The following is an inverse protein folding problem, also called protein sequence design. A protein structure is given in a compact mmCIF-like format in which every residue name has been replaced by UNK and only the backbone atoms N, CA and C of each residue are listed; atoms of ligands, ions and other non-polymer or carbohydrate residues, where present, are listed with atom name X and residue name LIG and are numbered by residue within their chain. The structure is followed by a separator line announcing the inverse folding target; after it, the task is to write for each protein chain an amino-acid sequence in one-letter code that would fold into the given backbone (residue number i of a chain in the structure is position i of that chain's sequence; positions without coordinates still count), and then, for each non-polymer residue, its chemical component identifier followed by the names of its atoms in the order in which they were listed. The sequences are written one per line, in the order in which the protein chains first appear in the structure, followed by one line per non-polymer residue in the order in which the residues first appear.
data_IF_234156314826
#
_entry.id   IF_234156314826
#
_cell.length_a   1.000
_cell.length_b   1.000
_cell.length_c   1.000
_cell.angle_alpha   90.00
_cell.angle_beta   90.00
_cell.angle_gamma   90.00
#
_symmetry.space_group_name_H-M   'P 1'
#
loop_
_entity.id
_entity.type
_entity.pdbx_description
1 polymer ?
#
# COMPACT_ATOMS: atom_id res chain seq x y z
N UNK A 1 -53.42 -20.21 66.41
CA UNK A 1 -54.96 -19.53 66.26
C UNK A 1 -55.42 -19.61 64.71
N UNK A 2 -56.46 -20.67 64.75
CA UNK A 2 -57.02 -20.29 63.65
C UNK A 2 -57.97 -19.38 63.12
N UNK A 3 -58.00 -18.90 61.78
CA UNK A 3 -59.50 -18.16 61.76
C UNK A 3 -59.60 -18.43 60.21
N UNK A 4 -60.77 -18.54 59.90
CA UNK A 4 -61.37 -18.64 58.61
C UNK A 4 -62.32 -17.68 58.39
N UNK A 5 -62.37 -17.12 57.24
CA UNK A 5 -63.41 -16.77 56.32
C UNK A 5 -62.83 -16.87 54.74
N UNK A 6 -64.16 -16.99 54.18
CA UNK A 6 -65.32 -16.84 53.44
C UNK A 6 -65.18 -16.28 52.10
N UNK A 7 -65.21 -16.69 50.91
CA UNK A 7 -65.84 -16.87 49.69
C UNK A 7 -66.98 -16.01 49.43
N UNK A 8 -66.85 -14.83 48.16
CA UNK A 8 -67.72 -14.17 47.81
C UNK A 8 -67.22 -14.19 46.35
N UNK A 9 -68.39 -14.97 45.59
CA UNK A 9 -68.50 -14.78 43.86
C UNK A 9 -68.59 -13.23 42.95
N UNK A 10 -67.97 -12.66 42.19
CA UNK A 10 -69.09 -11.53 41.61
C UNK A 10 -68.45 -12.18 40.35
N UNK A 11 -69.35 -12.13 39.68
CA UNK A 11 -69.89 -12.32 38.05
C UNK A 11 -69.55 -11.40 37.55
N UNK A 12 -68.44 -10.85 37.02
CA UNK A 12 -68.12 -10.07 35.69
C UNK A 12 -67.86 -10.24 34.38
N UNK A 13 -69.31 -9.91 33.49
CA UNK A 13 -69.34 -10.08 32.17
C UNK A 13 -67.80 -9.98 31.30
N UNK A 14 -67.26 -10.54 30.10
CA UNK A 14 -65.53 -10.19 29.78
C UNK A 14 -66.31 -9.85 28.48
N UNK A 15 -66.31 -8.90 28.12
CA UNK A 15 -66.46 -7.97 26.87
C UNK A 15 -64.89 -8.63 25.90
N UNK A 16 -65.36 -9.68 25.47
CA UNK A 16 -63.55 -10.06 24.24
C UNK A 16 -63.24 -8.70 23.35
N UNK A 17 -62.31 -7.86 23.41
CA UNK A 17 -62.22 -6.76 22.56
C UNK A 17 -60.31 -7.43 21.90
N UNK A 18 -60.73 -7.89 20.68
CA UNK A 18 -59.50 -8.21 20.23
C UNK A 18 -58.62 -7.11 19.91
N UNK A 19 -57.34 -7.70 20.60
CA UNK A 19 -56.06 -6.91 19.98
C UNK A 19 -55.33 -7.68 18.71
N UNK A 20 -55.24 -7.17 17.44
CA UNK A 20 -54.77 -7.21 16.99
C UNK A 20 -52.89 -6.91 17.19
N UNK A 21 -52.59 -8.15 17.44
CA UNK A 21 -50.70 -7.86 17.73
C UNK A 21 -50.60 -7.80 16.49
N UNK A 22 -49.79 -6.34 15.92
CA UNK A 22 -49.25 -5.98 14.94
C UNK A 22 -47.51 -7.00 15.38
N UNK A 23 -47.32 -7.79 14.74
CA UNK A 23 -46.07 -8.48 15.48
C UNK A 23 -44.95 -7.53 14.65
N UNK A 24 -43.52 -7.51 15.51
CA UNK A 24 -42.48 -6.98 14.94
C UNK A 24 -41.98 -7.26 13.67
N UNK A 25 -42.39 -5.89 12.69
CA UNK A 25 -41.65 -6.22 10.97
C UNK A 25 -40.06 -6.65 11.23
N UNK A 26 -39.76 -7.65 11.20
CA UNK A 26 -38.07 -8.32 10.89
C UNK A 26 -37.67 -7.30 9.85
N UNK A 27 -36.94 -6.69 10.75
CA UNK A 27 -35.68 -5.49 10.22
C UNK A 27 -34.64 -6.63 9.52
N UNK A 28 -34.77 -6.57 7.90
CA UNK A 28 -33.81 -7.26 7.07
C UNK A 28 -32.70 -7.30 7.48
N UNK A 29 -31.69 -8.06 8.34
CA UNK A 29 -30.45 -8.02 9.12
C UNK A 29 -29.75 -7.31 7.10
N UNK A 30 -29.11 -6.52 7.27
CA UNK A 30 -28.35 -6.35 5.43
C UNK A 30 -27.51 -7.52 5.55
N UNK A 31 -27.73 -7.97 3.78
CA UNK A 31 -27.07 -8.88 3.24
C UNK A 31 -25.59 -8.82 3.39
N UNK A 32 -25.34 -10.13 4.18
CA UNK A 32 -23.74 -10.15 4.23
C UNK A 32 -23.05 -9.88 2.39
N UNK A 33 -22.07 -8.73 2.75
CA UNK A 33 -21.33 -8.44 1.28
C UNK A 33 -21.20 -9.50 0.59
N UNK A 34 -21.64 -9.48 -0.69
CA UNK A 34 -21.17 -10.60 -1.97
C UNK A 34 -19.71 -10.38 -1.91
N UNK A 35 -19.21 -12.07 -1.80
CA UNK A 35 -17.78 -12.10 -2.25
C UNK A 35 -17.57 -11.70 -3.36
N UNK A 36 -16.47 -11.49 -3.60
CA UNK A 36 -16.39 -10.87 -5.39
C UNK A 36 -15.67 -12.09 -6.37
N UNK A 37 -16.11 -12.54 -7.01
CA UNK A 37 -15.91 -13.81 -7.49
C UNK A 37 -14.88 -13.37 -8.38
N UNK A 38 -13.40 -13.91 -8.46
CA UNK A 38 -12.08 -13.38 -9.68
C UNK A 38 -11.26 -14.74 -9.59
N UNK A 39 -10.93 -14.50 -11.06
CA UNK A 39 -10.09 -15.89 -10.91
C UNK A 39 -8.59 -14.83 -11.67
N UNK A 40 -7.18 -15.50 -11.46
CA UNK A 40 -5.96 -14.63 -11.46
C UNK A 40 -5.94 -15.14 -13.35
N UNK A 41 -5.97 -14.32 -14.15
CA UNK A 41 -5.31 -14.60 -15.74
C UNK A 41 -3.68 -14.31 -15.77
N UNK A 42 -2.86 -15.83 -15.83
CA UNK A 42 -1.45 -15.26 -16.50
C UNK A 42 -1.41 -14.44 -17.73
N UNK A 43 -1.31 -13.35 -18.06
CA UNK A 43 -0.82 -12.60 -18.96
C UNK A 43 0.58 -12.79 -19.61
N UNK A 44 1.91 -13.08 -18.43
CA UNK A 44 2.94 -13.09 -19.32
C UNK A 44 3.86 -13.33 -18.10
N UNK A 45 5.22 -13.67 -18.50
CA UNK A 45 6.18 -14.05 -17.21
C UNK A 45 7.28 -13.22 -17.45
N UNK A 46 7.99 -12.63 -16.36
CA UNK A 46 9.01 -12.08 -16.09
C UNK A 46 10.73 -12.61 -15.11
N UNK A 47 11.34 -12.02 -15.45
CA UNK A 47 12.45 -12.83 -14.29
C UNK A 47 12.44 -11.45 -12.75
N UNK A 48 12.08 -12.51 -11.82
CA UNK A 48 11.86 -11.61 -10.75
C UNK A 48 10.89 -10.34 -10.92
N UNK A 49 10.07 -9.84 -11.30
CA UNK A 49 8.78 -8.90 -11.55
C UNK A 49 9.23 -7.85 -9.90
N UNK A 50 9.17 -6.77 -9.68
CA UNK A 50 9.16 -6.48 -8.06
C UNK A 50 8.40 -5.46 -8.41
N UNK A 51 8.29 -4.55 -9.55
CA UNK A 51 7.45 -3.13 -9.37
C UNK A 51 6.87 -3.06 -11.24
N UNK A 52 5.71 -2.06 -10.58
CA UNK A 52 5.61 -1.72 -12.18
C UNK A 52 4.69 -0.24 -12.04
N UNK A 53 4.64 0.48 -13.33
CA UNK A 53 3.61 1.44 -13.30
C UNK A 53 2.59 1.46 -14.69
N UNK A 54 1.12 2.03 -14.75
CA UNK A 54 0.94 2.42 -15.88
C UNK A 54 1.58 3.22 -16.49
N UNK A 55 1.79 3.07 -17.71
CA UNK A 55 2.06 3.93 -18.73
C UNK A 55 1.42 4.13 -20.19
N UNK A 56 1.72 5.28 -21.29
CA UNK A 56 1.27 5.57 -21.87
C UNK A 56 0.39 4.39 -22.63
N UNK A 57 -0.63 5.39 -23.25
CA UNK A 57 -1.70 4.12 -24.49
C UNK A 57 -2.12 2.69 -23.43
N UNK A 58 -2.07 3.19 -22.38
CA UNK A 58 -3.15 1.75 -21.23
C UNK A 58 -1.89 0.59 -21.62
N UNK A 59 -0.24 0.85 -21.60
CA UNK A 59 0.67 -0.02 -21.84
C UNK A 59 1.05 -0.03 -19.87
N UNK A 60 1.17 -1.40 -19.65
CA UNK A 60 1.92 -1.78 -18.06
C UNK A 60 3.46 -1.74 -18.41
N UNK A 61 4.26 -0.78 -17.33
CA UNK A 61 5.29 -1.22 -17.75
C UNK A 61 5.53 -1.99 -16.08
N UNK A 62 6.94 -3.10 -16.24
CA UNK A 62 7.42 -4.47 -15.50
C UNK A 62 8.83 -4.01 -15.26
N UNK A 63 9.11 -3.52 -14.26
CA UNK A 63 10.81 -3.22 -13.67
C UNK A 63 10.63 -4.94 -13.46
N UNK A 64 11.98 -5.69 -13.59
CA UNK A 64 12.50 -6.89 -13.16
C UNK A 64 13.81 -6.14 -12.12
N UNK A 65 14.06 -7.36 -10.90
CA UNK A 65 14.41 -7.10 -9.96
C UNK A 65 16.06 -6.31 -10.43
N UNK A 66 16.22 -7.14 -11.56
CA UNK A 66 17.98 -7.49 -11.72
C UNK A 66 18.56 -6.01 -12.47
N UNK A 67 17.40 -5.06 -12.71
CA UNK A 67 17.68 -3.60 -13.43
C UNK A 67 16.86 -3.32 -14.21
N UNK A 68 15.90 -4.21 -15.22
CA UNK A 68 15.43 -4.35 -16.46
C UNK A 68 14.38 -3.71 -16.44
N UNK A 69 13.11 -2.71 -17.48
CA UNK A 69 11.82 -2.40 -17.68
C UNK A 69 11.07 -3.06 -19.12
N UNK A 70 10.79 -3.50 -18.64
CA UNK A 70 9.62 -4.09 -19.98
C UNK A 70 8.20 -3.64 -19.93
N UNK A 71 7.72 -3.63 -20.87
CA UNK A 71 6.55 -3.42 -21.17
C UNK A 71 5.87 -4.60 -21.86
N UNK A 72 4.50 -4.67 -21.11
CA UNK A 72 3.38 -5.55 -21.34
C UNK A 72 2.55 -4.89 -21.83
N UNK A 73 2.02 -5.40 -23.29
CA UNK A 73 1.12 -5.18 -23.69
C UNK A 73 -0.22 -6.35 -24.24
N UNK A 74 -1.37 -6.11 -24.78
CA UNK A 74 -1.87 -7.31 -25.35
C UNK A 74 -1.26 -8.50 -25.89
N UNK A 75 0.24 -8.41 -26.35
CA UNK A 75 1.01 -9.55 -26.73
C UNK A 75 1.57 -9.90 -26.36
N UNK A 76 1.40 -9.79 -24.86
CA UNK A 76 2.43 -10.04 -23.67
C UNK A 76 3.71 -8.99 -23.32
N UNK A 77 4.68 -9.66 -22.90
CA UNK A 77 5.97 -8.56 -22.08
C UNK A 77 6.73 -8.35 -23.48
N UNK A 78 7.36 -7.56 -23.67
CA UNK A 78 8.10 -6.83 -25.01
C UNK A 78 9.55 -7.32 -24.62
N UNK A 79 10.66 -6.80 -25.20
CA UNK A 79 11.97 -6.57 -25.16
C UNK A 79 12.11 -5.38 -23.91
N UNK A 80 13.21 -5.27 -23.09
CA UNK A 80 13.76 -4.66 -22.29
C UNK A 80 13.59 -3.08 -22.90
N UNK A 81 13.11 -2.04 -22.80
CA UNK A 81 12.84 -1.11 -22.65
C UNK A 81 14.23 0.54 -22.00
N UNK A 82 14.20 -0.18 -21.02
CA UNK A 82 15.65 0.25 -20.28
C UNK A 82 16.25 -1.08 -19.87
N UNK A 83 17.44 -0.75 -19.78
CA UNK A 83 18.13 -1.95 -18.86
C UNK A 83 19.74 -0.76 -17.94
N UNK A 84 19.66 -1.38 -16.70
CA UNK A 84 20.70 -0.85 -15.98
C UNK A 84 21.38 -1.95 -15.15
N UNK A 85 21.08 -2.83 -15.39
CA UNK A 85 21.54 -4.61 -14.88
C UNK A 85 23.10 -4.79 -14.19
N UNK A 86 23.57 -3.99 -15.08
CA UNK A 86 24.96 -3.72 -14.90
C UNK A 86 25.48 -2.66 -13.78
N UNK A 87 24.47 -1.28 -13.62
CA UNK A 87 24.73 -0.62 -11.86
C UNK A 87 23.61 -1.12 -11.18
N UNK A 88 22.95 -2.07 -11.18
CA UNK A 88 21.95 -2.75 -9.93
C UNK A 88 22.84 -3.43 -9.22
N UNK A 89 22.42 -3.64 -7.92
CA UNK A 89 22.76 -4.96 -7.15
C UNK A 89 21.66 -5.40 -6.40
N UNK A 90 21.39 -6.76 -5.97
CA UNK A 90 20.36 -7.57 -5.80
C UNK A 90 20.34 -8.74 -4.51
N UNK A 91 21.44 -7.91 -3.64
CA UNK A 91 21.68 -8.37 -2.49
C UNK A 91 20.54 -8.25 -1.58
N UNK A 92 20.46 -9.34 -0.45
CA UNK A 92 19.18 -8.82 -0.12
C UNK A 92 18.07 -8.35 -0.45
N UNK A 93 17.55 -7.49 0.20
CA UNK A 93 15.96 -6.67 -0.89
C UNK A 93 16.29 -5.84 -1.40
N UNK A 94 17.54 -5.37 -2.05
CA UNK A 94 18.51 -4.59 -2.84
C UNK A 94 17.65 -4.80 -4.48
N UNK A 95 17.81 -4.03 -5.52
CA UNK A 95 17.16 -4.12 -6.98
C UNK A 95 16.83 -2.77 -7.62
N UNK A 96 16.24 -2.72 -8.06
CA UNK A 96 15.36 -1.59 -9.18
C UNK A 96 14.03 -2.34 -8.46
N UNK A 97 13.84 -1.36 -7.73
CA UNK A 97 12.65 -1.68 -6.61
C UNK A 97 11.30 -0.42 -6.90
N UNK A 98 11.16 0.19 -7.49
CA UNK A 98 10.52 1.00 -8.12
C UNK A 98 10.52 1.83 -9.18
N UNK A 99 9.26 1.90 -10.08
CA UNK A 99 8.88 2.59 -11.53
C UNK A 99 7.51 3.61 -11.16
N UNK A 100 7.93 4.65 -11.95
CA UNK A 100 7.30 5.89 -12.16
C UNK A 100 7.01 6.29 -13.20
N UNK A 101 5.75 7.05 -13.95
CA UNK A 101 5.56 8.46 -14.61
C UNK A 101 5.10 9.05 -13.88
N UNK A 102 5.66 10.44 -14.56
CA UNK A 102 4.83 11.70 -14.11
C UNK A 102 3.19 11.61 -14.78
N UNK A 103 2.65 12.50 -13.97
CA UNK A 103 1.12 12.25 -15.07
C UNK A 103 0.63 12.77 -16.06
N UNK A 104 1.49 13.18 -17.18
CA UNK A 104 2.03 13.89 -18.37
C UNK A 104 3.14 12.86 -19.15
N UNK A 105 2.98 11.33 -18.58
CA UNK A 105 4.03 10.78 -19.10
C UNK A 105 5.27 11.37 -19.80
N UNK A 106 6.06 12.47 -19.41
CA UNK A 106 6.63 13.31 -20.36
C UNK A 106 8.53 12.84 -19.56
N UNK A 107 8.26 11.95 -18.29
CA UNK A 107 9.07 11.99 -17.68
C UNK A 107 8.85 10.12 -17.17
N UNK A 108 9.79 9.76 -17.17
CA UNK A 108 9.99 7.79 -16.06
C UNK A 108 11.02 8.12 -15.15
N UNK A 109 10.29 7.48 -14.31
CA UNK A 109 11.42 7.58 -12.71
C UNK A 109 12.15 6.06 -12.21
N UNK A 110 12.90 5.95 -11.67
CA UNK A 110 13.64 4.27 -11.72
C UNK A 110 14.22 4.80 -9.57
N UNK A 111 13.54 3.80 -9.27
CA UNK A 111 14.24 3.45 -7.75
C UNK A 111 15.27 2.63 -7.60
N UNK A 112 16.45 2.20 -7.92
CA UNK A 112 17.47 1.06 -7.68
C UNK A 112 18.46 1.23 -6.50
N UNK A 113 19.24 0.02 -6.27
CA UNK A 113 20.23 0.07 -5.38
C UNK A 113 21.35 0.00 -6.12
N UNK A 114 22.26 0.96 -5.92
CA UNK A 114 23.41 0.90 -7.26
C UNK A 114 24.58 0.14 -6.62
N UNK A 115 25.57 0.01 -7.52
CA UNK A 115 26.83 -1.24 -6.97
C UNK A 115 27.16 -1.01 -5.77
N UNK A 116 27.36 0.16 -5.09
CA UNK A 116 27.43 0.70 -3.86
C UNK A 116 26.39 0.05 -2.42
N UNK A 117 25.41 -0.12 -3.19
CA UNK A 117 24.20 -0.35 -2.11
C UNK A 117 23.63 1.01 -1.53
N UNK A 118 23.56 2.42 -2.83
CA UNK A 118 22.90 3.11 -2.28
C UNK A 118 22.01 3.27 -2.97
N UNK A 119 20.68 3.43 -2.47
CA UNK A 119 19.17 3.68 -3.06
C UNK A 119 19.13 5.16 -3.70
N UNK A 120 19.21 4.69 -4.74
CA UNK A 120 19.17 6.11 -6.14
C UNK A 120 17.60 6.00 -6.80
N UNK A 121 17.47 7.59 -6.93
CA UNK A 121 16.13 7.64 -7.71
C UNK A 121 16.90 8.38 -9.44
N UNK A 122 16.63 7.99 -10.39
CA UNK A 122 17.11 8.52 -11.60
C UNK A 122 15.60 8.82 -12.21
N UNK A 123 15.83 9.87 -13.19
CA UNK A 123 14.85 10.02 -14.25
C UNK A 123 15.32 10.03 -15.35
N UNK A 124 14.08 10.14 -16.73
CA UNK A 124 14.41 9.89 -18.18
C UNK A 124 13.57 10.80 -18.79
N UNK A 125 14.14 11.48 -19.33
CA UNK A 125 12.74 12.17 -20.69
C UNK A 125 12.08 11.14 -21.32
N UNK A 126 10.98 11.06 -21.54
CA UNK A 126 10.37 10.10 -22.61
C UNK A 126 9.40 11.17 -23.84
N UNK A 127 10.14 10.43 -25.03
CA UNK A 127 9.48 11.14 -26.27
C UNK A 127 9.03 10.33 -27.03
N UNK A 128 7.72 10.24 -27.38
CA UNK A 128 7.05 9.73 -28.19
C UNK A 128 6.93 8.06 -27.88
N UNK A 129 6.76 8.10 -26.39
CA UNK A 129 6.24 6.84 -25.62
C UNK A 129 7.63 5.89 -25.12
N UNK A 130 8.69 6.60 -26.19
CA UNK A 130 10.22 6.40 -25.19
C UNK A 130 10.90 6.62 -24.38
N UNK A 131 11.85 6.14 -23.52
CA UNK A 131 12.72 6.35 -22.69
C UNK A 131 13.60 6.98 -23.39
N UNK A 132 14.27 8.25 -23.28
CA UNK A 132 15.64 8.80 -23.61
C UNK A 132 16.86 8.71 -22.38
N UNK A 133 17.50 7.50 -23.34
CA UNK A 133 18.82 7.16 -21.80
C UNK A 133 19.64 8.20 -21.89
N UNK A 134 19.89 9.30 -22.82
CA UNK A 134 21.12 9.87 -22.75
C UNK A 134 20.63 11.50 -21.60
N UNK A 135 19.39 11.00 -21.79
CA UNK A 135 18.71 12.20 -21.03
C UNK A 135 18.69 12.01 -19.22
N UNK A 136 19.28 11.09 -18.61
CA UNK A 136 19.48 10.31 -17.85
C UNK A 136 20.05 11.28 -16.45
N UNK A 137 19.21 11.87 -16.01
CA UNK A 137 20.03 12.05 -14.14
C UNK A 137 19.68 11.86 -12.43
N UNK A 138 20.30 11.94 -11.95
CA UNK A 138 19.80 12.10 -10.53
C UNK A 138 18.81 12.36 -9.70
N UNK A 139 17.81 12.46 -9.16
CA UNK A 139 17.52 12.91 -8.35
C UNK A 139 17.46 13.08 -6.76
N UNK A 140 17.51 12.01 -6.71
CA UNK A 140 17.90 11.89 -5.33
C UNK A 140 18.85 10.54 -4.94
N UNK A 141 19.74 10.44 -3.78
CA UNK A 141 20.20 9.72 -3.55
C UNK A 141 20.34 9.26 -2.02
N UNK A 142 20.31 8.07 -1.22
CA UNK A 142 20.44 7.72 0.19
C UNK A 142 20.95 6.34 0.33
N UNK A 143 22.16 6.71 1.38
CA UNK A 143 23.24 5.56 1.73
C UNK A 143 22.80 4.86 2.38
N UNK A 144 22.57 3.30 2.05
CA UNK A 144 21.56 2.00 3.24
C UNK A 144 22.89 1.25 3.93
N UNK A 145 22.34 1.40 5.49
CA UNK A 145 23.44 1.01 6.36
C UNK A 145 23.33 -0.53 5.87
N UNK A 146 22.23 -1.06 5.53
CA UNK A 146 22.24 -2.51 5.49
C UNK A 146 21.72 -2.62 3.98
N UNK A 147 21.50 -4.40 3.94
CA UNK A 147 21.07 -4.76 2.52
C UNK A 147 19.72 -5.23 2.50
N UNK A 148 18.79 -5.24 3.52
CA UNK A 148 17.61 -5.34 3.94
C UNK A 148 16.53 -3.67 4.16
N UNK A 149 15.27 -3.89 4.53
CA UNK A 149 14.48 -2.58 4.58
C UNK A 149 14.92 -1.46 3.70
N UNK A 150 14.83 -1.46 2.22
CA UNK A 150 15.24 -0.68 2.01
C UNK A 150 13.89 -0.23 0.91
N UNK A 151 12.39 -0.42 1.03
CA UNK A 151 12.00 0.58 0.52
C UNK A 151 11.90 0.05 -0.97
N UNK A 152 12.01 1.71 -1.45
CA UNK A 152 12.16 1.82 -2.51
C UNK A 152 11.05 2.22 -3.77
N UNK A 153 9.95 1.66 -3.21
CA UNK A 153 8.88 2.38 -4.24
C UNK A 153 8.45 3.87 -4.38
N UNK A 154 8.23 4.22 -4.98
CA UNK A 154 7.76 5.59 -6.03
C UNK A 154 6.34 5.88 -6.98
N UNK A 155 6.13 7.04 -6.36
CA UNK A 155 4.53 6.94 -7.27
C UNK A 155 4.38 8.29 -7.32
N UNK A 156 3.74 8.79 -7.85
CA UNK A 156 3.05 10.43 -7.78
C UNK A 156 2.20 10.60 -7.27
N UNK A 157 2.20 11.60 -6.58
CA UNK A 157 0.60 11.32 -5.77
C UNK A 157 -0.33 12.52 -6.85
N UNK A 158 -1.53 12.80 -6.43
CA UNK A 158 -2.90 13.19 -6.88
C UNK A 158 -2.28 14.90 -7.17
N UNK A 159 -1.36 15.62 -6.39
CA UNK A 159 -0.70 17.00 -5.98
C UNK A 159 0.55 16.84 -7.48
N UNK A 160 0.79 15.86 -8.28
CA UNK A 160 1.75 15.81 -9.10
C UNK A 160 3.11 16.04 -8.33
N UNK A 161 3.35 15.79 -7.46
CA UNK A 161 4.75 15.39 -6.92
C UNK A 161 5.30 14.12 -6.65
N UNK A 162 6.09 13.98 -5.94
CA UNK A 162 6.77 12.39 -6.33
C UNK A 162 7.41 12.12 -4.85
N UNK A 163 6.35 11.09 -4.38
CA UNK A 163 6.63 10.16 -3.14
C UNK A 163 7.61 9.26 -3.25
N UNK A 164 8.26 8.99 -2.29
CA UNK A 164 9.04 7.76 -1.88
C UNK A 164 9.04 6.85 -0.54
N UNK A 165 8.95 6.00 -1.04
CA UNK A 165 9.10 5.35 0.54
C UNK A 165 10.49 4.45 0.58
N UNK A 166 11.08 4.55 1.65
CA UNK A 166 12.68 4.54 2.35
C UNK A 166 12.02 3.83 3.65
N UNK A 167 12.69 2.58 4.01
CA UNK A 167 13.04 1.82 5.52
C UNK A 167 13.62 2.22 6.33
N UNK A 168 13.98 2.22 7.04
CA UNK A 168 14.65 2.24 8.40
C UNK A 168 15.74 2.10 8.16
N UNK A 169 16.08 1.44 7.30
CA UNK A 169 18.30 1.12 6.57
C UNK A 169 18.15 -0.31 6.94
N UNK A 170 17.40 -1.26 7.65
CA UNK A 170 17.86 -2.87 7.60
C UNK A 170 18.00 -2.83 9.65
N UNK A 171 18.68 -4.42 9.50
CA UNK A 171 18.96 -4.68 10.25
C UNK A 171 17.50 -4.87 11.59
N UNK A 172 17.53 -5.60 12.87
CA UNK A 172 16.45 -5.62 13.73
C UNK A 172 15.89 -4.73 14.98
N UNK A 173 14.84 -4.21 14.80
CA UNK A 173 14.55 -3.38 15.55
C UNK A 173 15.59 -1.99 15.36
N UNK A 174 15.27 -1.08 14.41
CA UNK A 174 16.13 0.34 14.06
C UNK A 174 17.39 0.61 14.90
N UNK A 175 18.37 -0.28 14.89
CA UNK A 175 19.39 -0.03 16.06
C UNK A 175 20.05 1.51 15.59
N UNK A 176 20.03 2.07 14.43
CA UNK A 176 20.03 3.79 14.29
C UNK A 176 18.82 4.83 14.78
N UNK A 177 17.19 3.81 15.72
CA UNK A 177 16.25 4.91 15.44
C UNK A 177 16.48 5.92 14.30
N UNK A 178 16.19 5.36 13.22
CA UNK A 178 15.87 6.10 12.04
C UNK A 178 14.33 6.26 11.99
N UNK A 179 13.51 5.52 12.16
CA UNK A 179 12.07 5.56 12.62
C UNK A 179 11.33 6.86 12.86
N UNK A 180 12.35 7.35 13.84
CA UNK A 180 11.38 8.23 14.95
C UNK A 180 12.79 9.49 14.62
N UNK A 181 13.92 9.59 13.87
CA UNK A 181 14.91 10.55 12.99
C UNK A 181 13.78 11.28 12.33
N UNK A 182 14.33 12.57 12.77
CA UNK A 182 13.78 13.78 11.28
C UNK A 182 14.76 14.44 10.41
N UNK A 183 16.04 13.83 11.34
CA UNK A 183 17.07 14.24 10.53
C UNK A 183 18.20 13.36 9.11
N UNK A 184 16.85 12.33 9.26
CA UNK A 184 17.40 11.54 8.00
C UNK A 184 16.39 11.06 7.22
N UNK A 185 16.26 10.84 6.00
CA UNK A 185 15.28 10.34 5.15
C UNK A 185 15.16 8.99 5.22
N UNK A 186 15.12 8.06 6.04
CA UNK A 186 15.28 6.54 6.38
C UNK A 186 13.80 6.13 7.28
N UNK A 187 13.31 5.39 7.10
CA UNK A 187 12.05 5.38 7.79
C UNK A 187 10.71 6.05 7.40
N UNK A 188 10.64 6.73 6.65
CA UNK A 188 10.21 8.08 5.67
C UNK A 188 9.16 7.39 4.53
N UNK A 189 8.26 8.14 4.59
CA UNK A 189 7.33 8.95 2.61
C UNK A 189 7.90 10.28 2.78
N UNK A 190 8.75 10.29 1.84
CA UNK A 190 9.68 11.50 1.28
C UNK A 190 8.43 12.25 -0.30
N UNK A 191 8.21 12.94 0.15
CA UNK A 191 7.60 14.15 -1.14
C UNK A 191 8.49 15.54 -1.48
N UNK A 192 8.98 15.48 -3.08
CA UNK A 192 9.67 16.23 -3.96
C UNK A 192 9.29 16.63 -5.06
N UNK A 193 9.29 17.22 -5.38
CA UNK A 193 9.26 18.42 -6.61
C UNK A 193 10.06 18.32 -7.95
N UNK A 194 10.57 17.14 -8.68
CA UNK A 194 11.54 16.55 -9.53
C UNK A 194 11.60 17.61 -10.53
N UNK A 195 10.94 18.38 -10.79
CA UNK A 195 10.21 19.59 -11.99
C UNK A 195 11.00 20.85 -11.40
N UNK A 196 10.88 21.38 -10.66
CA UNK A 196 10.81 22.21 -9.52
C UNK A 196 12.19 23.03 -9.76
N UNK A 197 13.22 22.27 -9.59
CA UNK A 197 14.11 22.71 -9.57
C UNK A 197 15.82 21.33 -9.39
N UNK A 198 17.04 22.02 -9.84
CA UNK A 198 17.87 20.76 -9.88
C UNK A 198 18.47 20.23 -8.20
N UNK A 199 18.72 19.63 -7.97
CA UNK A 199 18.20 17.64 -8.20
C UNK A 199 16.28 17.88 -8.31
N UNK A 200 15.95 18.45 -7.54
CA UNK A 200 14.64 18.52 -6.89
C UNK A 200 14.27 20.13 -6.39
N UNK A 201 13.03 20.22 -6.43
CA UNK A 201 12.54 21.16 -4.94
C UNK A 201 12.16 20.58 -4.30
N UNK A 202 12.06 21.28 -2.88
CA UNK A 202 11.03 20.86 -1.97
C UNK A 202 9.24 21.54 -1.64
N UNK A 203 8.64 20.83 -2.09
CA UNK A 203 7.34 21.73 -1.69
C UNK A 203 6.88 22.49 -0.49
N UNK A 204 6.43 23.59 -0.54
CA UNK A 204 6.20 24.81 0.51
C UNK A 204 5.68 24.11 1.71
N UNK A 205 4.24 23.92 1.49
CA UNK A 205 3.49 23.02 2.35
C UNK A 205 3.92 21.11 2.37
N UNK A 206 5.27 21.09 2.33
CA UNK A 206 5.36 19.83 3.22
C UNK A 206 5.75 20.19 4.98
N UNK A 207 5.19 19.35 5.64
CA UNK A 207 5.05 19.33 7.12
C UNK A 207 6.38 19.96 8.11
N UNK A 208 7.52 19.66 7.57
CA UNK A 208 8.63 19.60 8.15
C UNK A 208 9.48 21.16 7.57
N UNK A 209 9.14 21.88 6.51
CA UNK A 209 10.13 22.93 5.77
C UNK A 209 10.61 24.30 7.05
N UNK A 210 9.71 24.08 7.88
CA UNK A 210 10.11 25.28 9.13
C UNK A 210 11.20 24.75 9.96
N UNK A 211 10.87 23.14 9.94
CA UNK A 211 11.95 22.64 11.42
C UNK A 211 13.39 22.46 11.49
N UNK A 212 13.87 23.32 11.36
CA UNK A 212 15.69 23.10 11.06
C UNK A 212 16.47 21.70 11.60
N UNK A 213 15.74 20.95 12.14
CA UNK A 213 16.09 19.23 12.53
C UNK A 213 15.63 18.74 12.06
N UNK A 214 15.06 18.46 11.11
CA UNK A 214 14.33 18.00 10.37
C UNK A 214 14.89 18.21 8.96
N UNK A 215 14.74 16.63 7.86
CA UNK A 215 14.24 16.78 6.62
C UNK A 215 13.05 17.30 5.98
N UNK A 216 13.11 18.06 5.10
CA UNK A 216 12.21 19.09 4.19
C UNK A 216 11.57 18.14 3.37
N UNK A 217 12.07 17.36 2.92
CA UNK A 217 11.67 16.15 2.32
C UNK A 217 10.49 15.25 3.15
N UNK A 218 10.32 15.06 3.69
CA UNK A 218 9.43 13.88 5.05
C UNK A 218 8.36 14.68 4.84
N UNK A 219 7.28 13.90 4.20
CA UNK A 219 5.97 13.74 4.42
C UNK A 219 5.51 12.80 5.75
N UNK A 220 6.06 12.13 5.98
CA UNK A 220 5.52 11.03 7.02
C UNK A 220 7.05 9.93 7.31
N UNK A 221 6.72 9.68 8.62
CA UNK A 221 7.85 8.94 9.60
C UNK A 221 7.06 7.91 10.33
N UNK A 222 8.44 7.07 10.80
CA UNK A 222 7.89 5.85 11.74
C UNK A 222 8.06 4.90 11.61
N UNK A 223 7.93 4.10 10.36
CA UNK A 223 8.23 3.51 9.05
C UNK A 223 9.03 2.57 9.01
N UNK A 224 8.78 1.31 9.43
CA UNK A 224 9.86 0.52 9.42
C UNK A 224 10.60 -0.28 8.22
N UNK A 225 9.46 -0.53 7.20
CA UNK A 225 9.92 -1.50 5.66
C UNK A 225 8.67 -1.14 4.67
N UNK A 226 7.98 0.07 4.36
CA UNK A 226 6.87 0.68 3.73
C UNK A 226 7.47 0.01 2.25
N UNK A 227 6.85 -1.38 2.46
CA UNK A 227 7.05 -2.21 0.90
C UNK A 227 6.24 -1.69 -0.50
N UNK A 228 5.07 -1.09 -0.09
CA UNK A 228 4.36 -0.95 -1.26
C UNK A 228 3.89 0.30 -0.64
N UNK A 229 3.40 1.47 -1.60
CA UNK A 229 2.10 1.96 -1.04
C UNK A 229 1.34 2.46 -2.80
N UNK A 230 0.11 2.66 -2.35
CA UNK A 230 -0.62 3.30 -3.40
C UNK A 230 -1.57 4.92 -3.31
N UNK A 231 -1.77 5.16 -4.15
CA UNK A 231 -2.92 6.39 -3.86
C UNK A 231 -4.52 5.76 -4.58
N UNK A 232 -5.06 5.93 -3.77
CA UNK A 232 -6.67 6.02 -4.27
C UNK A 232 -6.90 6.68 -5.08
N UNK A 233 -6.84 6.57 -7.02
CA UNK A 233 -7.37 7.23 -7.81
C UNK A 233 -8.92 7.53 -7.71
N UNK A 234 -9.97 7.37 -6.85
CA UNK A 234 -11.04 7.97 -6.55
C UNK A 234 -11.32 8.85 -5.79
N UNK A 235 -10.18 8.55 -4.83
CA UNK A 235 -10.32 9.35 -3.31
C UNK A 235 -9.20 10.37 -3.05
N UNK A 236 -7.67 9.75 -3.54
CA UNK A 236 -6.16 10.49 -2.84
C UNK A 236 -6.03 9.96 -2.02
N UNK A 237 -6.72 9.54 -1.09
CA UNK A 237 -6.35 8.21 0.18
C UNK A 237 -4.68 7.63 -0.10
N UNK A 238 -4.20 7.84 0.68
CA UNK A 238 -2.68 7.51 0.60
C UNK A 238 -2.91 5.90 1.45
N UNK A 239 -2.54 4.67 1.29
CA UNK A 239 -2.47 3.82 1.75
C UNK A 239 -1.17 2.86 1.74
N UNK A 240 -0.15 2.73 2.82
CA UNK A 240 1.20 1.82 3.63
C UNK A 240 0.98 0.47 3.46
N UNK A 241 1.66 -0.74 2.56
CA UNK A 241 1.79 -2.01 3.93
C UNK A 241 3.31 -1.80 4.45
N UNK A 242 3.40 -1.44 5.33
CA UNK A 242 4.72 -1.66 6.26
C UNK A 242 5.02 -2.93 6.70
N UNK A 243 6.16 -3.56 6.74
CA UNK A 243 6.26 -4.75 6.90
C UNK A 243 7.38 -4.67 8.28
N UNK A 244 5.96 -5.33 9.22
CA UNK A 244 6.86 -5.86 10.59
C UNK A 244 7.62 -6.07 10.80
N UNK A 245 8.55 -6.32 12.28
CA UNK A 245 9.47 -6.89 12.67
C UNK A 245 9.27 -8.17 13.45
N UNK A 246 8.28 -9.04 13.85
CA UNK A 246 8.23 -10.06 14.93
C UNK A 246 6.93 -10.83 14.65
N UNK A 247 5.90 -9.70 14.99
CA UNK A 247 4.18 -10.25 15.59
C UNK A 247 3.44 -9.70 14.49
N UNK A 248 3.31 -8.42 13.76
CA UNK A 248 2.62 -7.55 13.50
C UNK A 248 2.71 -6.76 11.99
N UNK A 249 1.71 -7.14 11.25
CA UNK A 249 1.91 -6.73 9.88
C UNK A 249 0.88 -5.43 9.91
N UNK A 250 1.31 -4.32 9.14
CA UNK A 250 0.25 -3.40 9.06
C UNK A 250 -0.07 -2.46 7.70
N UNK A 251 -1.02 -2.09 8.06
CA UNK A 251 -2.00 -1.08 6.54
C UNK A 251 -1.89 0.35 6.96
N UNK A 252 -1.39 1.14 6.97
CA UNK A 252 -1.61 2.30 7.20
C UNK A 252 -2.28 2.91 6.11
N UNK A 253 -2.88 4.34 6.62
CA UNK A 253 -3.84 4.96 5.78
C UNK A 253 -3.54 6.71 6.44
N UNK A 254 -3.84 7.54 5.26
CA UNK A 254 -4.03 8.85 5.53
C UNK A 254 -4.85 9.36 4.28
N UNK A 255 -5.98 10.59 4.61
CA UNK A 255 -6.21 10.92 3.96
C UNK A 255 -6.02 11.86 2.91
N UNK A 256 -6.95 12.24 1.79
CA UNK A 256 -5.97 13.09 0.71
C UNK A 256 -6.82 14.30 1.31
N UNK A 257 -6.78 14.68 2.59
CA UNK A 257 -7.17 16.14 2.87
C UNK A 257 -5.81 16.40 3.79
N UNK A 258 -4.67 15.15 3.82
CA UNK A 258 -3.61 15.19 5.26
C UNK A 258 -2.91 16.25 4.82
N UNK A 259 -2.39 16.95 5.51
CA UNK A 259 -1.28 17.87 6.05
C UNK A 259 0.44 17.21 5.49
N UNK A 260 0.08 15.90 5.76
CA UNK A 260 1.58 15.41 6.46
C UNK A 260 1.74 15.54 7.30
N UNK A 261 2.94 14.62 8.17
CA UNK A 261 3.42 14.53 9.48
C UNK A 261 3.34 13.76 10.62
N UNK A 262 2.55 12.49 9.46
CA UNK A 262 1.93 11.10 9.98
C UNK A 262 3.23 10.27 11.07
N UNK A 263 3.19 10.15 12.34
CA UNK A 263 4.43 9.12 12.94
C UNK A 263 3.26 7.31 12.94
N UNK A 264 3.69 6.51 12.10
CA UNK A 264 3.35 5.22 12.11
C UNK A 264 4.14 4.75 13.40
N UNK A 265 5.10 5.19 14.02
CA UNK A 265 5.19 4.52 15.55
C UNK A 265 6.50 3.88 15.76
N UNK A 266 7.03 3.32 13.91
CA UNK A 266 7.97 2.41 14.36
C UNK A 266 9.43 2.85 14.63
N UNK A 267 10.46 2.48 15.64
CA UNK A 267 10.53 1.57 16.53
C UNK A 267 9.82 1.48 17.81
N UNK A 268 9.00 2.41 18.61
CA UNK A 268 8.84 2.21 19.61
C UNK A 268 6.99 1.56 19.36
N UNK A 269 6.51 1.45 18.35
CA UNK A 269 5.36 0.37 18.22
C UNK A 269 5.61 -0.44 16.90
N UNK A 270 4.90 -1.79 17.09
CA UNK A 270 4.49 -2.76 16.03
C UNK A 270 3.30 -2.51 15.59
N UNK A 271 2.64 -1.68 14.99
CA UNK A 271 0.92 -1.75 14.85
C UNK A 271 0.47 -1.22 16.15
N UNK A 272 -0.55 -1.72 16.73
CA UNK A 272 -0.97 -0.94 17.83
C UNK A 272 -0.05 -1.10 19.51
N UNK A 273 0.99 -1.95 18.99
CA UNK A 273 1.07 -2.93 19.62
C UNK A 273 3.13 -2.18 20.35
N UNK A 274 3.27 -2.21 21.65
CA UNK A 274 4.52 -1.61 22.41
C UNK A 274 5.63 -2.72 21.88
N UNK A 275 6.35 -2.12 20.62
CA UNK A 275 7.27 -2.59 20.46
C UNK A 275 8.57 -3.02 21.41
N UNK A 276 8.97 -4.02 21.96
CA UNK A 276 10.29 -4.18 22.93
C UNK A 276 10.48 -3.37 24.69
N UNK A 277 8.94 -3.21 24.89
CA UNK A 277 8.61 -2.22 25.98
C UNK A 277 8.79 -0.78 25.36
N UNK A 278 8.87 -0.47 24.31
CA UNK A 278 8.14 1.21 24.38
C UNK A 278 7.22 1.54 24.42
N UNK A 279 7.56 3.07 24.15
CA UNK A 279 6.32 3.79 24.64
C UNK A 279 5.90 4.79 23.42
N UNK A 280 4.34 4.48 23.50
CA UNK A 280 3.65 4.90 21.76
C UNK A 280 4.16 6.50 22.52
N UNK A 281 4.46 7.38 20.45
CA UNK A 281 4.46 8.61 20.70
C UNK A 281 3.16 9.16 21.11
N UNK A 282 3.14 10.81 21.23
CA UNK A 282 2.12 10.97 21.21
C UNK A 282 1.55 11.28 20.30
N UNK A 283 2.53 11.37 19.73
CA UNK A 283 1.68 11.79 17.83
C UNK A 283 1.35 10.84 17.04
N UNK A 284 1.34 9.40 17.53
CA UNK A 284 1.57 7.96 16.49
C UNK A 284 -0.01 7.71 16.53
N UNK A 285 0.07 8.02 14.97
CA UNK A 285 -1.20 7.44 14.35
C UNK A 285 -1.37 5.68 13.88
N UNK A 286 -1.69 5.25 14.57
CA UNK A 286 -1.83 3.71 14.45
C UNK A 286 -2.59 3.42 12.94
N UNK A 287 -2.10 1.74 13.06
CA UNK A 287 -2.50 1.75 11.42
C UNK A 287 -3.91 1.79 11.15
N UNK A 288 -4.54 1.80 9.88
CA UNK A 288 -6.37 1.12 9.68
C UNK A 288 -6.23 -0.37 9.50
N UNK A 289 -5.54 -1.36 9.55
CA UNK A 289 -5.53 -2.28 9.50
C UNK A 289 -4.07 -3.24 10.20
N UNK A 290 -4.64 -4.28 10.98
CA UNK A 290 -3.27 -5.22 11.13
C UNK A 290 -3.71 -5.91 11.46
N UNK A 291 -2.45 -7.51 11.43
CA UNK A 291 -2.91 -8.58 11.37
C UNK A 291 -1.47 -9.26 11.99
N UNK A 292 -1.53 -10.08 12.69
CA UNK A 292 -0.57 -11.24 13.71
C UNK A 292 -0.02 -12.32 12.56
N UNK A 293 1.15 -12.70 12.53
CA UNK A 293 2.09 -13.15 12.34
C UNK A 293 1.84 -15.13 12.04
N UNK A 294 1.32 -15.24 13.15
CA UNK A 294 1.14 -16.33 13.81
C UNK A 294 0.11 -16.81 12.64
N UNK A 295 -0.51 -17.17 11.70
CA UNK A 295 -1.48 -18.00 10.74
C UNK A 295 -1.69 -16.92 9.58
N UNK A 296 -1.36 -15.75 9.11
CA UNK A 296 -1.87 -15.38 8.17
C UNK A 296 -0.76 -14.75 7.06
N UNK A 297 0.20 -14.80 7.45
CA UNK A 297 1.80 -14.46 6.66
C UNK A 297 2.61 -14.09 7.36
N UNK A 298 3.01 -13.21 7.03
CA UNK A 298 4.91 -12.56 7.56
C UNK A 298 5.78 -11.47 6.46
N UNK A 299 5.17 -11.03 5.76
CA UNK A 299 5.49 -9.89 4.87
C UNK A 299 4.58 -9.24 4.47
N UNK A 300 3.47 -8.22 4.40
CA UNK A 300 2.34 -7.33 3.99
C UNK A 300 3.49 -6.76 2.79
N UNK A 301 2.71 -7.04 1.41
CA UNK A 301 2.70 -6.76 0.54
C UNK A 301 2.45 -5.18 -0.09
N UNK A 302 1.07 -4.71 0.71
CA UNK A 302 0.55 -3.76 0.50
C UNK A 302 -0.16 -3.96 -1.17
N UNK A 303 -0.97 -3.33 -1.59
CA UNK A 303 -1.91 -3.22 -2.37
C UNK A 303 -2.44 -1.97 -2.97
N UNK A 304 -3.66 -2.11 -3.55
CA UNK A 304 -4.33 -0.69 -4.54
C UNK A 304 -6.06 -1.04 -4.32
N UNK A 305 -6.49 0.17 -4.14
CA UNK A 305 -7.75 0.02 -4.18
C UNK A 305 -8.51 0.35 -5.74
N UNK A 306 -9.75 -0.93 -5.80
CA UNK A 306 -9.64 -0.95 -7.02
C UNK A 306 -10.76 -0.58 -7.52
N UNK A 307 -10.26 0.61 -8.41
CA UNK A 307 -11.23 1.20 -9.53
C UNK A 307 -11.56 1.15 -11.11
N UNK A 308 -10.98 -0.12 -11.54
CA UNK A 308 -11.46 -0.86 -12.94
C UNK A 308 -13.00 -0.72 -13.33
N UNK A 309 -13.64 -1.59 -14.20
CA UNK A 309 -14.44 -1.36 -14.23
C UNK A 309 -14.98 -2.99 -14.47
N UNK A 310 -14.28 -3.90 -14.51
CA UNK A 310 -14.43 -5.12 -15.01
C UNK A 310 -14.98 -6.17 -13.98
N UNK A 311 -14.43 -5.54 -12.82
CA UNK A 311 -15.21 -6.34 -11.21
C UNK A 311 -15.70 -5.40 -10.29
N UNK A 312 -17.66 -5.15 -10.64
CA UNK A 312 -18.13 -4.24 -10.27
C UNK A 312 -18.00 -4.38 -8.18
N UNK A 313 -18.00 -5.87 -7.92
CA UNK A 313 -18.15 -5.94 -6.60
C UNK A 313 -17.09 -5.71 -5.98
N UNK A 314 -15.70 -5.53 -6.61
CA UNK A 314 -14.40 -4.90 -5.71
C UNK A 314 -14.30 -3.50 -5.91
N UNK A 315 -15.13 -2.71 -6.73
CA UNK A 315 -15.40 -1.09 -6.53
C UNK A 315 -15.18 -0.64 -5.33
N UNK A 316 -13.89 0.43 -5.06
CA UNK A 316 -13.46 0.57 -4.01
C UNK A 316 -12.87 -0.14 -2.93
N UNK A 317 -12.26 -1.28 -2.71
CA UNK A 317 -12.07 -1.93 -1.94
C UNK A 317 -10.74 -2.19 -1.80
N UNK A 318 -9.70 -2.10 -1.13
CA UNK A 318 -8.48 -2.08 -1.29
C UNK A 318 -8.17 -3.82 -1.09
N UNK A 319 -7.49 -3.74 -2.50
CA UNK A 319 -6.99 -4.92 -2.56
C UNK A 319 -5.40 -5.47 -2.21
N UNK A 320 -5.21 -6.04 -1.48
CA UNK A 320 -3.74 -6.48 -0.88
C UNK A 320 -3.39 -7.92 -0.78
N UNK A 321 -2.21 -8.68 -0.34
CA UNK A 321 -1.51 -10.00 0.01
C UNK A 321 -0.26 -9.54 0.63
N UNK A 322 -0.28 -11.11 1.17
CA UNK A 322 1.07 -11.06 1.80
C UNK A 322 1.89 -11.78 1.10
N UNK A 323 3.08 -11.65 1.36
CA UNK A 323 4.22 -12.27 0.21
C UNK A 323 4.42 -14.21 0.70
N UNK A 324 4.28 -14.05 2.09
CA UNK A 324 4.61 -15.72 2.31
C UNK A 324 3.28 -16.51 1.89
N UNK A 325 2.04 -16.27 2.32
CA UNK A 325 0.84 -17.01 1.73
C UNK A 325 0.34 -17.02 0.59
N UNK A 326 0.01 -15.51 0.18
CA UNK A 326 -0.22 -15.07 -1.37
C UNK A 326 -1.63 -15.09 -1.44
N UNK A 327 -2.62 -15.16 -0.31
CA UNK A 327 -3.72 -14.86 -0.92
C UNK A 327 -4.26 -13.25 -1.21
N UNK A 328 -5.04 -13.35 -2.08
CA UNK A 328 -5.63 -11.76 -2.36
C UNK A 328 -6.76 -11.59 -1.19
N UNK A 329 -6.64 -10.84 -0.59
CA UNK A 329 -7.84 -10.21 0.23
C UNK A 329 -8.02 -8.61 0.00
N UNK A 330 -9.31 -8.46 0.79
CA UNK A 330 -9.98 -6.78 0.56
C UNK A 330 -10.22 -6.71 1.69
N UNK A 331 -9.71 -5.06 2.13
CA UNK A 331 -10.27 -4.06 2.81
C UNK A 331 -11.23 -3.02 2.21
N UNK A 332 -12.71 -3.07 3.12
CA UNK A 332 -13.48 -2.00 2.94
C UNK A 332 -13.09 -0.41 3.79
N UNK A 333 -12.56 0.49 3.15
CA UNK A 333 -11.76 1.29 3.89
C UNK A 333 -12.73 2.52 4.10
N UNK A 334 -13.33 2.90 4.97
CA UNK A 334 -14.56 4.50 5.37
C UNK A 334 -13.95 4.96 5.99
N UNK A 335 -13.44 6.20 5.27
CA UNK A 335 -13.05 7.55 6.35
C UNK A 335 -12.09 6.75 7.73
N UNK A 336 -10.97 6.10 7.22
CA UNK A 336 -9.84 6.06 8.08
C UNK A 336 -10.70 4.62 9.09
N UNK A 337 -11.19 3.84 8.81
CA UNK A 337 -11.91 2.72 9.36
C UNK A 337 -11.95 1.87 8.22
N UNK A 338 -11.72 0.43 8.66
CA UNK A 338 -12.06 -0.81 8.16
C UNK A 338 -13.39 -1.31 8.44
N UNK A 339 -14.70 -0.99 7.41
CA UNK A 339 -15.95 -1.18 7.54
C UNK A 339 -16.22 -2.83 6.67
N UNK A 340 -14.83 -3.45 6.58
CA UNK A 340 -15.16 -5.09 5.29
C UNK A 340 -14.29 -5.24 5.48
N UNK A 341 -14.00 -7.04 5.58
CA UNK A 341 -12.87 -7.65 4.99
C UNK A 341 -13.37 -8.54 4.17
N UNK A 342 -12.40 -9.17 3.00
CA UNK A 342 -12.35 -10.40 2.76
C UNK A 342 -11.49 -10.88 1.86
N UNK A 343 -11.41 -11.93 1.88
CA UNK A 343 -11.20 -13.48 0.96
C UNK A 343 -11.14 -13.45 -0.39
N UNK A 344 -10.54 -13.60 -1.73
CA UNK A 344 -11.05 -13.59 -2.75
C UNK A 344 -10.75 -15.01 -3.19
N UNK A 345 -10.37 -16.10 -2.47
CA UNK A 345 -9.81 -17.46 -2.76
C UNK A 345 -9.15 -17.38 -4.00
N UNK A 346 -8.00 -16.90 -4.25
CA UNK A 346 -7.53 -16.99 -5.17
C UNK A 346 -6.22 -16.69 -4.41
N UNK A 347 -4.84 -17.14 -5.20
CA UNK A 347 -3.61 -17.36 -4.16
C UNK A 347 -2.43 -16.64 -5.51
N UNK A 348 -1.67 -15.49 -5.74
CA UNK A 348 -0.89 -15.25 -6.57
C UNK A 348 0.42 -15.77 -6.28
N UNK A 349 0.80 -16.79 -5.40
CA UNK A 349 2.10 -17.56 -5.09
C UNK A 349 2.96 -16.23 -4.32
N UNK A 350 4.09 -16.09 -4.50
CA UNK A 350 4.66 -15.06 -3.75
C UNK A 350 4.92 -13.37 -3.85
N UNK A 351 3.32 -13.31 -3.66
CA UNK A 351 3.09 -11.97 -4.02
C UNK A 351 4.01 -10.80 -3.71
N UNK A 352 4.50 -10.52 -4.61
CA UNK A 352 5.76 -8.96 -4.44
C UNK A 352 5.08 -8.15 -4.55
N UNK A 353 4.47 -7.61 -5.54
CA UNK A 353 3.65 -6.63 -5.73
C UNK A 353 2.60 -6.25 -6.52
N UNK A 354 1.92 -5.70 -6.76
CA UNK A 354 0.34 -5.03 -7.49
C UNK A 354 0.92 -4.13 -8.33
N UNK A 355 -0.08 -4.00 -9.47
CA UNK A 355 0.58 -2.72 -10.53
C UNK A 355 -1.21 -2.47 -11.19
N UNK A 356 -2.03 -1.43 -10.96
CA UNK A 356 -3.37 -0.89 -11.43
C UNK A 356 -2.67 -0.02 -13.05
N UNK A 357 -3.19 -1.03 -13.92
CA UNK A 357 -3.46 0.03 -14.86
C UNK A 357 -4.14 1.06 -15.11
N UNK A 358 -3.86 1.69 -16.60
CA UNK A 358 -4.77 3.10 -16.42
C UNK A 358 -6.17 2.61 -16.79
N UNK A 359 -6.91 1.79 -17.47
CA UNK A 359 -8.08 1.53 -17.04
C UNK A 359 -8.52 1.08 -15.39
N UNK A 360 -7.81 1.39 -14.01
CA UNK A 360 -8.08 1.15 -12.86
C UNK A 360 -7.83 -0.58 -12.68
N UNK A 361 -7.65 -1.29 -13.59
CA UNK A 361 -7.40 -2.94 -13.59
C UNK A 361 -6.28 -3.06 -12.86
N UNK A 362 -6.36 -4.47 -12.21
CA UNK A 362 -5.59 -4.88 -11.03
C UNK A 362 -4.48 -5.94 -12.04
N UNK A 363 -2.77 -5.79 -11.62
CA UNK A 363 -2.26 -6.57 -11.80
C UNK A 363 -1.20 -7.65 -10.45
N UNK A 364 -0.95 -8.51 -10.56
CA UNK A 364 -0.64 -9.28 -9.56
C UNK A 364 1.23 -9.74 -10.02
N UNK A 365 1.80 -9.28 -9.15
CA UNK A 365 2.84 -9.87 -9.34
C UNK A 365 3.83 -10.81 -8.55
N UNK A 366 4.10 -12.20 -8.98
CA UNK A 366 4.82 -13.21 -8.49
C UNK A 366 6.04 -12.98 -8.45
N UNK A 367 7.04 -13.15 -7.37
CA UNK A 367 8.41 -12.79 -7.29
C UNK A 367 8.86 -14.41 -8.44
N UNK A 368 8.24 -15.22 -8.18
CA UNK A 368 9.07 -16.60 -9.15
C UNK A 368 8.63 -16.32 -10.33
N UNK A 369 7.52 -15.08 -11.15
CA UNK A 369 7.75 -14.77 -12.42
C UNK A 369 7.01 -14.21 -13.07
N UNK A 370 5.53 -14.89 -12.28
CA UNK A 370 4.41 -14.91 -12.75
C UNK A 370 3.81 -12.92 -12.91
N UNK A 371 3.04 -12.68 -13.75
CA UNK A 371 2.20 -11.23 -14.10
C UNK A 371 0.64 -11.95 -14.72
N UNK A 372 0.01 -11.58 -13.39
CA UNK A 372 -1.49 -11.69 -13.73
C UNK A 372 -2.25 -10.84 -13.17
N UNK A 373 -3.68 -10.84 -14.56
CA UNK A 373 -4.23 -9.86 -14.10
C UNK A 373 -5.45 -10.22 -13.04
N UNK A 374 -6.47 -9.49 -12.56
CA UNK A 374 -7.37 -9.83 -11.66
C UNK A 374 -8.46 -9.71 -12.88
N UNK A 375 -8.89 -11.14 -12.81
CA UNK A 375 -10.53 -10.81 -13.86
C UNK A 375 -11.98 -11.47 -13.08
N UNK A 376 -13.15 -10.77 -13.39
CA UNK A 376 -14.18 -11.62 -12.83
C UNK A 376 -14.35 -13.10 -12.77
N UNK A 377 -14.52 -13.91 -12.10
CA UNK A 377 -14.84 -15.45 -12.43
C UNK A 377 -16.17 -15.94 -13.10
#
# INVERSE_FOLDING_TARGET
VKVRTRSSAILGTICLVGSLALGPASADEPAAPKKAAVALTEVATAQNPIAGAAGPDDTVWIAERAGTVRVLTGQGLGQPVLDISAETTTDGERGLLGVAFDNDFAHFYISYTNLEGTSTIDEFAVQDGAIQPDTRRTVLTQTQPYENHNGGDIKFGPDGYLYIALGDGGAGGDPHGNGQKLDTLLGKILRIDPAGAEPYAIPSDNPFVDDPNAKDEIWSYGLRNPWRFSFDSGTGDLLIGDVGQSDWEEIDWSPASSEGGENYGWASMEGTHPFRGGTEPANHVPPVFEYDRNGLGCSVTGGYVYRGDAIPDLQGQYVYSDYCDGTLRTLKIENGTVTGQGDLAVNGGEVISFVQGGDGELYVLGLGGSISRIDAA
#
